data_IF_533936216586
#
_entry.id   IF_533936216586
#
_cell.length_a   1.000
_cell.length_b   1.000
_cell.length_c   1.000
_cell.angle_alpha   90.00
_cell.angle_beta   90.00
_cell.angle_gamma   90.00
#
_symmetry.space_group_name_H-M   'P 1'
#
loop_
_entity.id
_entity.type
_entity.pdbx_description
1 polymer ?
#
# COMPACT_ATOMS: atom_id res chain seq x y z
N UNK A 1 19.06 -11.82 33.73
CA UNK A 1 19.36 -12.37 31.98
C UNK A 1 17.94 -11.56 31.33
N UNK A 2 18.47 -10.29 30.60
CA UNK A 2 17.36 -9.89 29.92
C UNK A 2 17.46 -10.52 28.79
N UNK A 3 16.49 -11.13 27.48
CA UNK A 3 16.70 -12.00 26.61
C UNK A 3 16.47 -11.01 25.75
N UNK A 4 17.54 -10.11 25.10
CA UNK A 4 16.54 -9.30 23.82
C UNK A 4 15.90 -10.17 22.56
N UNK A 5 14.77 -10.44 22.66
CA UNK A 5 14.76 -11.31 21.73
C UNK A 5 14.51 -10.27 20.41
N UNK A 6 15.16 -10.75 19.04
CA UNK A 6 15.41 -9.69 18.29
C UNK A 6 13.97 -9.84 17.09
N UNK A 7 14.11 -8.92 17.13
CA UNK A 7 12.50 -8.89 15.96
C UNK A 7 12.46 -8.75 14.65
N UNK A 8 11.87 -9.68 14.11
CA UNK A 8 11.75 -9.72 12.34
C UNK A 8 10.93 -9.14 11.48
N UNK A 9 11.29 -8.25 10.85
CA UNK A 9 10.36 -7.47 10.19
C UNK A 9 10.61 -7.81 8.34
N UNK A 10 9.39 -8.69 7.70
CA UNK A 10 9.47 -9.22 6.28
C UNK A 10 9.38 -7.61 5.50
N UNK A 11 10.42 -7.74 4.88
CA UNK A 11 10.37 -6.64 3.76
C UNK A 11 10.12 -6.98 2.14
N UNK A 12 9.93 -6.15 1.54
CA UNK A 12 9.33 -6.65 0.05
C UNK A 12 8.52 -7.83 -0.54
N UNK A 13 8.36 -7.15 -1.64
CA UNK A 13 7.29 -8.77 -2.22
C UNK A 13 5.67 -8.50 -1.65
N UNK A 14 5.36 -7.88 -0.59
CA UNK A 14 3.88 -7.58 -0.56
C UNK A 14 3.11 -6.90 -1.29
N UNK A 15 2.18 -7.30 -1.89
CA UNK A 15 0.95 -6.99 -2.78
C UNK A 15 -0.76 -7.19 -2.55
N UNK A 16 -0.82 -7.87 -1.27
CA UNK A 16 -2.02 -8.11 -1.06
C UNK A 16 -2.12 -8.24 0.40
N UNK A 17 -3.61 -8.73 1.06
CA UNK A 17 -3.81 -8.70 2.53
C UNK A 17 -2.97 -10.13 3.09
N UNK A 18 -2.91 -10.72 2.08
CA UNK A 18 -2.61 -12.83 2.38
C UNK A 18 -0.95 -12.82 2.07
N UNK A 19 -0.23 -11.58 1.47
CA UNK A 19 1.00 -11.89 1.83
C UNK A 19 1.81 -11.03 3.08
N UNK A 20 0.79 -10.02 3.63
CA UNK A 20 1.20 -9.50 5.05
C UNK A 20 0.45 -10.96 6.09
N UNK A 21 -0.70 -11.61 6.11
CA UNK A 21 -0.83 -13.03 6.87
C UNK A 21 0.09 -13.69 6.75
N UNK A 22 0.41 -14.13 5.70
CA UNK A 22 1.44 -15.49 5.51
C UNK A 22 2.52 -15.00 6.64
N UNK A 23 3.12 -13.62 5.98
CA UNK A 23 4.71 -13.18 6.70
C UNK A 23 4.46 -13.13 8.17
N UNK A 24 3.01 -12.78 8.78
CA UNK A 24 3.01 -13.39 10.23
C UNK A 24 3.14 -14.21 10.50
N UNK A 25 2.26 -15.32 9.84
CA UNK A 25 2.01 -16.64 10.23
C UNK A 25 3.30 -17.73 9.91
N UNK A 26 4.27 -16.89 9.19
CA UNK A 26 5.68 -17.07 8.95
C UNK A 26 6.86 -16.68 10.06
N UNK A 27 6.52 -16.48 11.05
CA UNK A 27 7.02 -15.74 12.56
C UNK A 27 7.60 -14.37 12.16
N UNK A 28 6.90 -13.57 11.23
CA UNK A 28 7.57 -12.03 11.33
C UNK A 28 6.70 -11.32 12.24
N UNK A 29 7.19 -10.64 13.11
CA UNK A 29 6.65 -9.73 14.17
C UNK A 29 6.89 -8.43 13.41
N UNK A 30 6.65 -7.97 12.06
CA UNK A 30 6.25 -7.12 11.67
C UNK A 30 6.27 -6.89 10.02
N UNK A 31 5.76 -6.73 9.13
CA UNK A 31 5.53 -6.53 7.42
C UNK A 31 5.90 -4.62 7.29
N UNK A 32 6.82 -4.94 6.39
CA UNK A 32 7.29 -3.90 5.80
C UNK A 32 6.53 -3.39 4.46
N UNK A 33 5.17 -2.48 4.54
CA UNK A 33 4.21 -2.37 3.17
C UNK A 33 4.68 -0.94 2.27
N UNK A 34 5.25 -1.56 1.38
CA UNK A 34 5.60 0.12 -0.09
C UNK A 34 4.21 0.18 -1.06
N UNK A 35 4.48 -0.55 -2.05
CA UNK A 35 3.89 -0.47 -3.87
C UNK A 35 1.99 -0.56 -2.95
N UNK A 36 1.57 -1.27 -1.66
CA UNK A 36 0.30 -1.22 -1.35
C UNK A 36 -0.35 0.26 -0.87
N UNK A 37 0.67 0.64 -0.37
CA UNK A 37 0.16 1.88 0.72
C UNK A 37 0.67 2.82 -0.37
N UNK A 38 1.25 2.95 -1.41
CA UNK A 38 1.35 4.06 -2.19
C UNK A 38 0.00 4.20 -3.39
N UNK A 39 -0.80 3.64 -2.95
CA UNK A 39 -2.13 3.36 -4.20
C UNK A 39 -3.27 4.06 -3.08
N UNK A 40 -2.99 4.22 -1.82
CA UNK A 40 -3.79 5.10 -0.87
C UNK A 40 -4.05 6.61 -1.72
N UNK A 41 -5.44 7.01 -0.87
CA UNK A 41 -5.76 8.61 -1.09
C UNK A 41 -5.03 9.45 -0.33
N UNK A 42 -4.18 8.89 1.19
CA UNK A 42 -3.42 9.54 1.27
C UNK A 42 -1.50 9.04 2.09
N UNK A 43 -1.40 8.83 0.56
CA UNK A 43 -0.07 8.17 0.15
C UNK A 43 0.43 10.29 -0.07
N UNK A 44 1.41 10.38 0.48
CA UNK A 44 1.87 11.42 0.08
C UNK A 44 2.60 11.06 -1.41
N UNK A 45 2.44 10.05 -1.95
CA UNK A 45 3.19 10.14 -3.65
C UNK A 45 2.41 11.19 -4.56
N UNK A 46 3.78 11.57 -5.59
CA UNK A 46 2.93 12.79 -6.75
C UNK A 46 1.40 12.21 -7.25
N UNK A 47 0.34 12.82 -7.22
CA UNK A 47 -0.38 12.41 -7.31
C UNK A 47 -0.82 13.31 -8.22
N UNK A 48 -1.64 12.90 -9.57
CA UNK A 48 -2.73 13.58 -10.37
C UNK A 48 -3.94 13.02 -10.49
N UNK A 49 -4.48 13.63 -11.17
CA UNK A 49 -6.46 13.02 -11.38
C UNK A 49 -6.70 13.48 -13.17
N UNK A 50 -7.69 12.88 -13.83
CA UNK A 50 -8.57 13.36 -14.98
C UNK A 50 -9.94 13.49 -14.73
N UNK A 51 -10.34 14.36 -14.76
CA UNK A 51 -11.55 15.05 -15.22
C UNK A 51 -12.70 14.57 -16.21
N UNK A 52 -13.99 14.72 -16.65
CA UNK A 52 -14.60 14.40 -17.51
C UNK A 52 -14.25 14.32 -19.20
N UNK A 53 -13.34 15.23 -19.23
CA UNK A 53 -12.96 15.68 -20.33
C UNK A 53 -11.07 15.19 -20.35
N UNK A 54 -10.69 14.01 -19.63
CA UNK A 54 -9.29 13.70 -20.04
C UNK A 54 -8.61 14.87 -19.57
N UNK A 55 -9.20 16.43 -19.08
CA UNK A 55 -8.00 16.83 -18.75
C UNK A 55 -7.25 16.73 -17.17
N UNK A 56 -5.64 16.72 -17.19
CA UNK A 56 -5.19 16.11 -16.50
C UNK A 56 -4.77 17.32 -15.04
N UNK A 57 -4.90 17.00 -14.25
CA UNK A 57 -4.66 18.02 -12.87
C UNK A 57 -3.69 17.51 -11.86
N UNK A 58 -2.49 18.16 -11.91
CA UNK A 58 -0.87 17.43 -10.87
C UNK A 58 -1.77 18.13 -9.14
N UNK A 59 -1.70 17.18 -8.43
CA UNK A 59 -2.53 17.46 -7.24
C UNK A 59 -1.12 17.38 -5.96
N UNK A 60 -0.54 17.99 -5.22
CA UNK A 60 -0.16 17.78 -4.45
C UNK A 60 -0.39 17.62 -2.50
N UNK A 61 -0.56 16.56 -2.36
CA UNK A 61 -0.79 15.85 -0.63
C UNK A 61 0.02 16.40 -0.01
N UNK A 62 1.23 16.70 -0.38
CA UNK A 62 2.21 17.00 0.78
C UNK A 62 1.99 19.07 1.13
N UNK A 63 1.53 19.30 0.64
CA UNK A 63 1.58 20.81 0.78
C UNK A 63 0.49 21.91 2.02
N UNK A 64 0.09 20.53 2.65
CA UNK A 64 -0.86 20.53 3.92
C UNK A 64 -2.01 21.40 3.70
N UNK A 65 -2.47 22.08 2.19
CA UNK A 65 -3.58 22.61 1.81
C UNK A 65 -4.14 22.26 1.27
N UNK A 66 -3.78 21.29 0.36
CA UNK A 66 -5.21 20.51 -0.82
C UNK A 66 -5.60 18.86 0.53
N UNK A 67 -7.09 19.26 0.31
CA UNK A 67 -7.59 17.91 0.97
C UNK A 67 -8.69 17.07 -0.47
N UNK A 68 -8.35 16.05 -0.18
CA UNK A 68 -8.74 14.81 -1.14
C UNK A 68 -10.01 14.26 -0.70
N UNK A 69 -11.29 14.08 -1.30
CA UNK A 69 -12.14 13.13 -0.56
C UNK A 69 -12.95 12.61 -1.33
N UNK A 70 -12.78 11.08 -0.66
CA UNK A 70 -13.89 10.50 -2.37
C UNK A 70 -15.01 10.34 -2.06
N UNK A 71 -16.09 10.81 -2.77
CA UNK A 71 -17.37 10.69 -2.97
C UNK A 71 -17.66 9.59 -4.16
N UNK A 72 -18.86 9.03 -4.03
CA UNK A 72 -19.65 8.04 -4.63
C UNK A 72 -19.08 8.29 -6.00
N UNK A 73 -18.10 7.70 -6.35
CA UNK A 73 -17.34 7.31 -7.93
C UNK A 73 -16.69 8.21 -8.36
N UNK A 74 -16.65 9.58 -7.68
CA UNK A 74 -15.45 10.87 -8.26
C UNK A 74 -14.73 11.18 -6.82
N UNK A 75 -13.36 11.69 -6.80
CA UNK A 75 -12.85 12.01 -6.23
C UNK A 75 -13.29 13.98 -6.03
N UNK A 76 -13.41 14.61 -5.02
CA UNK A 76 -13.34 16.37 -4.90
C UNK A 76 -12.07 16.54 -4.21
N UNK A 77 -11.64 17.63 -4.82
CA UNK A 77 -10.13 18.41 -4.44
C UNK A 77 -10.59 19.63 -3.81
N UNK A 78 -10.15 20.05 -3.01
CA UNK A 78 -10.43 21.28 -2.46
C UNK A 78 -8.68 22.01 -1.99
N UNK A 79 -8.75 23.10 -2.07
CA UNK A 79 -7.42 23.76 -1.67
C UNK A 79 -8.11 25.07 -0.81
N UNK A 80 -7.20 24.95 0.32
CA UNK A 80 -7.79 26.09 1.35
C UNK A 80 -6.94 27.44 0.83
N UNK A 81 -6.14 27.45 -0.09
CA UNK A 81 -5.78 28.85 -0.48
C UNK A 81 -6.66 29.71 -1.53
N UNK A 82 -7.93 28.82 -2.30
CA UNK A 82 -8.44 29.48 -3.17
C UNK A 82 -9.96 29.90 -2.29
N UNK A 83 -9.71 31.54 -2.31
CA UNK A 83 -10.64 32.60 -2.40
C UNK A 83 -12.19 32.49 -2.79
N UNK A 84 -11.97 31.64 -3.59
CA UNK A 84 -13.81 31.13 -3.92
C UNK A 84 -13.84 29.26 -3.29
N UNK A 85 -13.00 29.11 -2.77
CA UNK A 85 -13.26 27.85 -2.23
C UNK A 85 -13.99 26.30 -3.47
N UNK A 86 -13.95 26.49 -4.87
CA UNK A 86 -14.10 25.87 -5.68
C UNK A 86 -13.31 24.56 -5.99
N UNK A 87 -13.30 23.89 -5.28
CA UNK A 87 -12.85 22.44 -4.98
C UNK A 87 -13.28 21.95 -6.76
N UNK A 88 -12.33 21.50 -7.49
CA UNK A 88 -12.81 20.63 -8.42
C UNK A 88 -13.27 18.97 -8.24
N UNK A 89 -13.26 18.54 -9.65
CA UNK A 89 -13.95 17.03 -9.36
C UNK A 89 -12.85 16.21 -10.32
N UNK A 90 -12.23 14.55 -10.10
CA UNK A 90 -11.60 14.34 -10.96
C UNK A 90 -12.23 12.69 -10.48
N UNK A 91 -12.62 12.49 -11.97
CA UNK A 91 -13.03 10.95 -11.76
C UNK A 91 -12.22 9.83 -11.34
N UNK A 92 -11.02 9.89 -12.30
CA UNK A 92 -9.87 8.72 -11.60
C UNK A 92 -9.06 9.64 -11.20
N UNK A 93 -7.85 9.18 -9.59
CA UNK A 93 -7.32 9.44 -9.16
C UNK A 93 -5.67 8.71 -9.47
N UNK A 94 -4.73 9.25 -9.49
CA UNK A 94 -4.07 8.30 -9.62
C UNK A 94 -2.44 8.61 -8.70
N UNK A 95 -1.62 7.70 -8.38
CA UNK A 95 -0.50 7.69 -7.32
C UNK A 95 0.93 7.26 -8.31
N UNK A 96 2.13 7.94 -8.72
CA UNK A 96 3.21 8.00 -9.00
C UNK A 96 4.20 7.37 -7.59
N UNK A 97 4.55 6.13 -8.02
CA UNK A 97 5.39 5.27 -7.53
C UNK A 97 6.48 5.23 -8.17
N UNK A 98 8.02 5.17 -7.49
CA UNK A 98 8.95 4.37 -7.71
C UNK A 98 10.01 4.55 -6.29
N UNK A 99 10.56 3.36 -6.27
CA UNK A 99 11.74 2.98 -4.98
C UNK A 99 13.02 4.38 -5.44
N UNK A 100 13.62 4.22 -4.45
CA UNK A 100 14.65 4.95 -4.11
C UNK A 100 15.73 4.94 -4.86
N UNK A 101 16.00 3.61 -5.53
CA UNK A 101 17.41 3.12 -5.88
C UNK A 101 16.54 3.19 -7.82
N UNK A 102 15.68 3.66 -7.97
CA UNK A 102 15.32 3.64 -9.65
C UNK A 102 15.89 5.01 -9.87
N UNK A 103 15.87 5.25 -11.60
CA UNK A 103 16.52 6.37 -11.98
C UNK A 103 15.71 7.87 -11.40
N UNK A 104 14.68 8.35 -11.34
CA UNK A 104 14.07 8.87 -10.75
C UNK A 104 14.08 9.11 -9.00
N UNK A 105 13.79 8.12 -8.28
CA UNK A 105 14.72 8.45 -7.05
C UNK A 105 16.04 8.94 -6.80
N UNK A 106 17.22 8.50 -7.33
CA UNK A 106 18.48 8.64 -7.89
C UNK A 106 18.68 10.76 -8.27
N UNK A 107 17.92 11.29 -8.90
CA UNK A 107 17.62 12.11 -9.41
C UNK A 107 17.07 12.71 -8.68
N UNK A 108 16.04 12.81 -8.05
CA UNK A 108 15.24 13.35 -6.66
C UNK A 108 16.12 13.86 -5.78
N UNK A 109 17.05 12.46 -5.15
CA UNK A 109 17.49 12.76 -3.95
C UNK A 109 19.01 12.78 -3.89
N UNK A 110 20.08 13.10 -5.45
CA UNK A 110 21.17 13.66 -5.51
C UNK A 110 21.60 14.48 -6.60
N UNK A 111 20.25 15.48 -7.40
CA UNK A 111 20.19 15.97 -8.31
C UNK A 111 20.92 15.45 -9.75
N UNK A 112 21.46 14.00 -10.09
CA UNK A 112 22.07 13.07 -11.18
C UNK A 112 21.67 11.64 -10.40
N UNK A 113 21.83 10.64 -11.60
CA UNK A 113 21.94 9.49 -11.31
C UNK A 113 23.30 8.93 -10.98
N UNK A 114 23.59 8.26 -9.79
CA UNK A 114 24.82 7.86 -9.40
C UNK A 114 24.94 6.38 -9.64
N UNK A 115 23.97 5.72 -9.72
CA UNK A 115 24.49 4.16 -9.73
C UNK A 115 23.19 3.22 -10.51
N UNK A 116 23.79 2.17 -11.26
CA UNK A 116 22.98 1.35 -12.35
C UNK A 116 21.44 1.29 -11.65
N UNK A 117 20.28 1.80 -12.23
CA UNK A 117 18.87 2.14 -11.48
C UNK A 117 18.16 0.71 -11.96
N UNK A 118 17.84 0.46 -10.29
CA UNK A 118 16.93 -0.34 -9.81
C UNK A 118 15.72 -0.39 -10.05
N UNK A 119 14.58 -0.59 -10.36
CA UNK A 119 13.04 -0.36 -10.40
C UNK A 119 12.51 0.19 -11.31
N UNK A 120 11.55 0.42 -11.63
CA UNK A 120 10.63 0.84 -12.12
C UNK A 120 9.92 2.51 -12.01
N UNK A 121 9.54 3.06 -12.63
CA UNK A 121 8.22 3.86 -12.09
C UNK A 121 6.97 3.36 -12.21
N UNK A 122 6.20 3.25 -11.49
CA UNK A 122 4.83 2.84 -11.91
C UNK A 122 3.71 3.93 -10.98
N UNK A 123 2.74 3.79 -12.33
CA UNK A 123 1.33 4.36 -12.12
C UNK A 123 0.65 3.31 -11.47
N UNK A 124 -0.21 4.02 -10.33
CA UNK A 124 -1.38 3.32 -9.59
C UNK A 124 -2.52 4.13 -9.37
N UNK A 125 -3.95 3.23 -9.72
CA UNK A 125 -4.93 4.00 -9.24
C UNK A 125 -4.96 3.95 -8.37
N UNK A 126 -5.97 5.26 -7.31
CA UNK A 126 -6.58 5.28 -5.82
C UNK A 126 -7.50 4.24 -6.00
N UNK A 127 -7.70 3.27 -5.18
CA UNK A 127 -8.95 2.30 -5.14
C UNK A 127 -9.67 2.44 -3.69
N UNK A 128 -8.64 3.41 -2.82
CA UNK A 128 -9.09 3.17 -1.21
C UNK A 128 -8.35 4.09 -0.47
N UNK A 129 -8.85 4.46 0.57
CA UNK A 129 -8.17 5.01 1.98
C UNK A 129 -7.38 3.94 3.11
N UNK A 130 -6.81 4.59 3.86
CA UNK A 130 -6.28 3.66 4.53
C UNK A 130 -6.99 2.95 5.88
N UNK A 131 -8.54 4.15 6.48
CA UNK A 131 -9.48 3.39 7.02
C UNK A 131 -10.07 2.40 6.58
N UNK A 132 -10.43 1.96 5.18
CA UNK A 132 -11.03 1.04 4.68
C UNK A 132 -9.75 -0.26 4.50
N UNK A 133 -8.41 0.34 3.99
CA UNK A 133 -7.09 -1.39 3.91
C UNK A 133 -7.13 -1.05 5.34
N UNK A 134 -7.20 -1.04 6.47
CA UNK A 134 -7.56 -1.32 8.02
C UNK A 134 -8.30 -2.51 8.37
N UNK A 135 -9.34 -2.06 8.18
CA UNK A 135 -10.84 -2.59 8.33
C UNK A 135 -10.68 -3.73 7.48
N UNK A 136 -10.62 -3.55 6.17
CA UNK A 136 -10.58 -5.25 5.29
C UNK A 136 -9.04 -5.94 5.93
N UNK A 137 -8.08 -5.73 6.09
CA UNK A 137 -6.94 -5.77 6.70
C UNK A 137 -7.31 -7.08 8.67
N UNK A 138 -7.75 -6.22 8.91
CA UNK A 138 -8.20 -7.12 10.33
C UNK A 138 -9.18 -8.04 10.66
N UNK A 139 -10.00 -7.85 9.30
CA UNK A 139 -11.12 -9.02 9.10
C UNK A 139 -10.59 -10.31 8.49
N UNK A 140 -9.75 -9.66 7.25
CA UNK A 140 -9.01 -11.07 6.83
C UNK A 140 -8.16 -11.88 7.47
N UNK A 141 -7.46 -11.08 8.69
CA UNK A 141 -6.37 -11.35 9.45
C UNK A 141 -7.20 -12.20 10.72
N UNK A 142 -8.39 -11.52 11.35
CA UNK A 142 -9.12 -12.09 12.44
C UNK A 142 -9.87 -13.70 10.94
N UNK A 143 -10.16 -14.06 10.37
CA UNK A 143 -10.56 -15.23 9.36
C UNK A 143 -9.34 -16.04 9.28
N UNK A 144 -8.39 -15.30 9.23
CA UNK A 144 -7.23 -16.20 9.01
C UNK A 144 -7.05 -17.11 10.33
N UNK A 145 -6.94 -16.45 11.67
CA UNK A 145 -7.03 -16.95 12.78
C UNK A 145 -7.73 -17.73 13.11
N UNK A 146 -9.11 -17.29 12.84
CA UNK A 146 -10.22 -18.63 12.98
C UNK A 146 -10.40 -20.03 12.52
N UNK A 147 -9.79 -19.85 11.10
CA UNK A 147 -9.52 -21.23 10.20
C UNK A 147 -8.20 -21.76 10.68
N UNK A 148 -7.11 -21.23 11.86
CA UNK A 148 -6.17 -21.86 12.50
C UNK A 148 -6.30 -22.68 13.81
N UNK A 149 -8.27 -21.89 14.40
CA UNK A 149 -8.44 -21.61 15.88
C UNK A 149 -7.40 -21.08 16.98
N UNK A 150 -7.09 -19.91 16.39
CA UNK A 150 -6.26 -18.88 17.24
C UNK A 150 -7.03 -17.58 17.81
N UNK A 151 -7.05 -17.18 19.12
CA UNK A 151 -7.57 -15.79 19.29
C UNK A 151 -6.76 -14.78 19.62
N UNK A 152 -5.11 -15.43 19.73
CA UNK A 152 -4.41 -14.23 19.94
C UNK A 152 -3.38 -14.21 18.72
N UNK A 153 -3.32 -12.81 18.27
CA UNK A 153 -2.43 -12.50 17.32
C UNK A 153 -0.70 -13.06 17.54
N UNK A 154 -0.51 -12.94 19.04
CA UNK A 154 1.36 -13.55 19.47
C UNK A 154 1.31 -15.11 19.43
N UNK A 155 0.20 -15.75 19.22
CA UNK A 155 0.47 -17.06 18.85
C UNK A 155 0.02 -17.44 17.10
N UNK A 156 -0.53 -16.79 16.73
CA UNK A 156 -0.33 -16.40 14.79
C UNK A 156 1.20 -16.71 14.54
N UNK A 157 1.59 -18.18 14.52
CA UNK A 157 3.45 -18.09 14.38
C UNK A 157 3.62 -19.59 14.28
N UNK A 158 4.70 -19.98 13.90
CA UNK A 158 5.06 -21.10 13.38
C UNK A 158 4.96 -22.01 14.30
N UNK A 159 5.19 -21.92 15.61
CA UNK A 159 5.14 -22.96 16.39
C UNK A 159 3.64 -23.05 16.72
N UNK A 160 2.85 -22.54 16.01
CA UNK A 160 0.99 -22.95 16.45
C UNK A 160 0.98 -23.02 14.92
N UNK A 161 1.44 -23.08 14.34
CA UNK A 161 0.67 -23.14 12.54
C UNK A 161 1.55 -23.80 11.69
N UNK A 162 0.62 -24.82 11.12
CA UNK A 162 1.28 -25.55 10.11
C UNK A 162 1.56 -25.40 8.53
N UNK A 163 2.94 -25.00 7.91
CA UNK A 163 2.62 -24.34 7.03
C UNK A 163 3.31 -25.52 5.52
N UNK A 164 2.35 -25.11 4.75
CA UNK A 164 3.07 -26.33 3.17
C UNK A 164 2.90 -25.82 2.10
N UNK A 165 4.30 -25.89 1.45
CA UNK A 165 4.46 -25.51 0.19
C UNK A 165 3.90 -26.42 -0.96
N UNK A 166 3.00 -25.76 -1.69
CA UNK A 166 2.05 -25.77 -3.02
C UNK A 166 2.84 -26.33 -3.89
N UNK A 167 2.04 -27.42 -4.90
CA UNK A 167 3.38 -27.59 -6.10
C UNK A 167 1.97 -26.58 -6.86
N UNK A 168 2.64 -25.65 -7.96
CA UNK A 168 1.97 -25.18 -8.90
C UNK A 168 0.76 -26.11 -9.61
N UNK A 169 0.99 -27.02 -9.85
CA UNK A 169 -0.04 -28.08 -10.22
C UNK A 169 -1.49 -28.31 -9.34
N UNK A 170 -1.11 -28.05 -7.69
CA UNK A 170 -2.22 -27.42 -6.97
C UNK A 170 -2.82 -26.44 -6.83
N UNK A 171 -2.29 -25.82 -7.03
CA UNK A 171 -2.22 -23.82 -6.73
C UNK A 171 -3.48 -23.52 -8.16
N UNK A 172 -2.96 -24.37 -9.39
CA UNK A 172 -4.07 -24.37 -10.59
C UNK A 172 -5.33 -24.87 -10.50
N UNK A 173 -5.43 -26.10 -9.94
CA UNK A 173 -6.76 -26.72 -9.11
C UNK A 173 -7.36 -26.48 -8.56
N UNK A 174 -7.24 -25.49 -7.75
CA UNK A 174 -7.95 -24.72 -6.50
C UNK A 174 -8.50 -23.19 -7.32
N UNK A 175 -7.75 -22.49 -8.14
CA UNK A 175 -8.26 -21.37 -8.83
C UNK A 175 -9.28 -21.91 -9.95
N UNK A 176 -9.79 -23.09 -10.06
CA UNK A 176 -10.54 -23.21 -11.27
C UNK A 176 -12.09 -23.23 -10.49
#
# INVERSE_FOLDING_TARGET
EYQTVTKIIADGGIRNYSDVIKALALGADYVMIGSVFSKLIESCAITYGYDKNNEIYTINPIDGKTTIRENDGYFSITRKDDDCGEGYMVDKLYKVFYGMASRRGQEDLFGKKKWTSEGTEKHFECTTNIDKWSKNMNDYLASAMSYCDIEDIHDFNPDNIETFLMSNNLQNSINK
#
